data_IF_751024857355
#
_entry.id   IF_751024857355
#
_cell.length_a   1.000
_cell.length_b   1.000
_cell.length_c   1.000
_cell.angle_alpha   90.00
_cell.angle_beta   90.00
_cell.angle_gamma   90.00
#
_symmetry.space_group_name_H-M   'P 1'
#
loop_
_entity.id
_entity.type
_entity.pdbx_description
1 polymer ?
#
# COMPACT_ATOMS: atom_id res chain seq x y z
N UNK A 1 -79.36 -39.76 -28.43
CA UNK A 1 -77.50 -40.06 -28.62
C UNK A 1 -76.62 -39.63 -27.85
N UNK A 2 -76.34 -41.05 -26.84
CA UNK A 2 -75.70 -40.71 -25.92
C UNK A 2 -74.09 -40.81 -26.60
N UNK A 3 -73.10 -39.98 -26.12
CA UNK A 3 -71.71 -39.70 -26.39
C UNK A 3 -71.26 -39.27 -24.82
N UNK A 4 -70.26 -40.65 -24.64
CA UNK A 4 -69.62 -41.14 -23.43
C UNK A 4 -68.55 -40.35 -22.97
N UNK A 5 -68.65 -39.85 -21.55
CA UNK A 5 -67.14 -38.99 -21.24
C UNK A 5 -66.30 -40.00 -20.76
N UNK A 6 -64.70 -39.55 -21.13
CA UNK A 6 -63.94 -40.75 -20.51
C UNK A 6 -62.67 -39.48 -20.47
N UNK A 7 -62.89 -39.46 -19.03
CA UNK A 7 -61.34 -38.90 -18.16
C UNK A 7 -60.24 -39.94 -18.49
N UNK A 8 -58.69 -39.82 -17.95
CA UNK A 8 -57.77 -40.26 -17.45
C UNK A 8 -56.51 -40.00 -18.81
N UNK A 9 -55.77 -39.73 -18.44
CA UNK A 9 -54.72 -39.53 -17.15
C UNK A 9 -53.57 -38.83 -17.48
N UNK A 10 -53.17 -38.05 -16.21
CA UNK A 10 -51.94 -37.54 -15.84
C UNK A 10 -50.87 -38.08 -16.59
N UNK A 11 -49.39 -37.25 -17.23
CA UNK A 11 -48.36 -37.31 -16.31
C UNK A 11 -47.86 -35.71 -17.04
N UNK A 12 -47.73 -35.27 -16.21
CA UNK A 12 -46.55 -33.97 -15.80
C UNK A 12 -44.93 -34.41 -16.16
N UNK A 13 -44.95 -34.03 -17.15
CA UNK A 13 -42.64 -34.50 -17.41
C UNK A 13 -42.61 -32.74 -17.56
N UNK A 14 -42.21 -32.22 -16.05
CA UNK A 14 -41.37 -30.88 -16.30
C UNK A 14 -39.84 -31.04 -16.72
N UNK A 15 -39.44 -31.20 -17.60
CA UNK A 15 -37.80 -30.86 -18.28
C UNK A 15 -37.73 -29.48 -18.42
N UNK A 16 -37.02 -28.98 -16.81
CA UNK A 16 -36.08 -27.45 -16.82
C UNK A 16 -35.10 -27.98 -17.56
N UNK A 17 -34.83 -27.39 -18.52
CA UNK A 17 -33.29 -27.12 -19.39
C UNK A 17 -32.64 -26.09 -18.69
N UNK A 18 -31.98 -26.26 -18.17
CA UNK A 18 -30.60 -25.47 -17.22
C UNK A 18 -29.93 -24.62 -18.27
N UNK A 19 -29.32 -24.44 -18.90
CA UNK A 19 -28.21 -24.00 -19.64
C UNK A 19 -27.30 -23.21 -19.16
N UNK A 20 -26.79 -23.35 -18.37
CA UNK A 20 -25.74 -22.69 -17.62
C UNK A 20 -24.55 -23.17 -18.73
N UNK A 21 -24.22 -21.91 -19.34
CA UNK A 21 -23.27 -21.46 -20.06
C UNK A 21 -22.07 -20.82 -18.87
N UNK A 22 -21.25 -22.04 -18.12
CA UNK A 22 -19.86 -22.42 -17.69
C UNK A 22 -18.90 -21.82 -19.11
N UNK A 23 -18.88 -20.17 -18.91
CA UNK A 23 -17.36 -19.66 -19.39
C UNK A 23 -15.87 -20.41 -18.46
N UNK A 24 -15.84 -21.40 -18.06
CA UNK A 24 -14.81 -22.41 -18.05
C UNK A 24 -13.13 -21.20 -18.66
N UNK A 25 -13.32 -20.15 -18.50
CA UNK A 25 -11.88 -19.45 -18.44
C UNK A 25 -10.97 -19.87 -17.45
N UNK A 26 -10.75 -21.13 -17.30
CA UNK A 26 -9.08 -21.59 -16.74
C UNK A 26 -8.39 -20.55 -17.37
N UNK A 27 -8.23 -19.17 -16.93
CA UNK A 27 -6.63 -18.53 -16.92
C UNK A 27 -6.15 -19.16 -15.82
N UNK A 28 -5.27 -19.75 -16.72
CA UNK A 28 -3.71 -20.07 -16.07
C UNK A 28 -3.63 -19.19 -15.27
N UNK A 29 -3.52 -18.87 -14.14
CA UNK A 29 -2.82 -17.58 -13.36
C UNK A 29 -1.61 -17.81 -13.66
N UNK A 30 -0.70 -17.57 -14.55
CA UNK A 30 0.53 -17.22 -14.58
C UNK A 30 0.85 -15.88 -13.14
N UNK A 31 1.63 -16.89 -12.26
CA UNK A 31 1.58 -16.36 -10.91
C UNK A 31 2.80 -15.48 -11.47
N UNK A 32 2.76 -14.25 -12.16
CA UNK A 32 3.43 -12.85 -12.51
C UNK A 32 3.00 -12.01 -11.06
N UNK A 33 4.34 -12.02 -9.93
CA UNK A 33 4.18 -10.94 -9.54
C UNK A 33 3.80 -9.72 -9.38
N UNK A 34 2.71 -9.50 -10.34
CA UNK A 34 2.51 -8.01 -11.44
C UNK A 34 1.34 -7.48 -10.69
N UNK A 35 1.27 -6.51 -10.67
CA UNK A 35 -0.27 -5.98 -10.50
C UNK A 35 -0.37 -4.46 -12.02
N UNK A 36 -1.39 -4.76 -12.48
CA UNK A 36 -1.96 -4.00 -13.16
C UNK A 36 -2.76 -2.86 -12.42
N UNK A 37 -2.40 -0.95 -12.78
CA UNK A 37 -3.16 -0.39 -12.13
C UNK A 37 -3.28 0.66 -12.86
N UNK A 38 -4.48 1.26 -13.09
CA UNK A 38 -4.77 2.53 -13.45
C UNK A 38 -4.72 4.12 -12.39
N UNK A 39 -3.65 4.86 -12.50
CA UNK A 39 -3.92 5.90 -11.87
C UNK A 39 -5.38 7.03 -11.64
N UNK A 40 -5.75 6.95 -10.68
CA UNK A 40 -7.04 7.76 -11.06
C UNK A 40 -7.08 8.87 -10.24
N UNK A 41 -6.09 9.25 -9.12
CA UNK A 41 -6.34 10.32 -8.40
C UNK A 41 -4.77 10.88 -7.25
N UNK A 42 -4.49 11.68 -6.89
CA UNK A 42 -4.28 12.84 -5.86
C UNK A 42 -5.40 12.99 -4.88
N UNK A 43 -6.57 12.70 -4.26
CA UNK A 43 -7.20 13.71 -3.30
C UNK A 43 -6.64 13.92 -2.15
N UNK A 44 -5.71 13.63 -1.41
CA UNK A 44 -4.48 14.09 -0.58
C UNK A 44 -3.27 14.17 -0.56
N UNK A 45 -2.63 15.57 -1.25
CA UNK A 45 -1.45 16.53 -1.17
C UNK A 45 -1.23 17.54 -0.97
N UNK A 46 0.04 18.40 -0.96
CA UNK A 46 0.74 19.42 -0.14
C UNK A 46 1.40 19.20 -1.69
N UNK A 47 1.65 20.36 -2.05
CA UNK A 47 2.62 21.16 -2.96
C UNK A 47 3.80 21.16 -1.64
N UNK A 48 4.64 20.97 -1.80
CA UNK A 48 6.04 21.15 -1.24
C UNK A 48 7.41 21.39 -1.54
N UNK A 49 7.94 22.26 -1.01
CA UNK A 49 9.34 22.79 -1.38
C UNK A 49 10.34 21.54 -0.75
N UNK A 50 11.45 20.58 -1.87
CA UNK A 50 11.88 20.14 -1.09
C UNK A 50 13.36 20.12 -1.11
N UNK A 51 14.54 20.33 -0.57
CA UNK A 51 15.92 20.94 -0.45
C UNK A 51 16.34 19.22 -0.14
N UNK A 52 16.60 18.51 -1.66
CA UNK A 52 16.96 17.37 -2.12
C UNK A 52 18.54 17.56 -2.01
N UNK A 53 19.30 16.99 -0.97
CA UNK A 53 20.83 16.93 -0.94
C UNK A 53 21.54 15.38 -0.48
N UNK A 54 22.02 14.61 -1.24
CA UNK A 54 22.27 13.21 -1.19
C UNK A 54 23.86 13.48 -1.10
N UNK A 55 24.37 14.75 -1.55
CA UNK A 55 25.64 14.66 -0.91
C UNK A 55 26.14 14.73 0.09
N UNK A 56 25.00 15.02 1.08
CA UNK A 56 25.29 15.59 2.53
C UNK A 56 24.81 14.62 3.67
N UNK A 57 25.93 14.48 4.15
CA UNK A 57 25.72 13.84 5.95
C UNK A 57 24.57 14.16 6.56
N UNK A 58 24.07 13.58 7.20
CA UNK A 58 22.63 13.67 7.74
C UNK A 58 22.34 15.21 8.79
N UNK A 59 23.73 15.76 8.59
CA UNK A 59 23.80 16.60 9.94
C UNK A 59 24.63 17.88 9.23
N UNK A 60 24.44 17.68 7.83
CA UNK A 60 24.95 19.23 6.95
C UNK A 60 24.04 20.03 6.42
N UNK A 61 24.05 21.27 6.52
CA UNK A 61 23.14 22.03 6.41
C UNK A 61 23.53 22.97 4.96
N UNK A 62 24.76 22.98 4.77
CA UNK A 62 25.10 23.45 3.28
C UNK A 62 25.17 22.72 1.80
N UNK A 63 23.66 22.60 1.64
CA UNK A 63 23.06 21.88 0.44
C UNK A 63 23.09 22.57 -0.44
N UNK A 64 22.93 22.01 -1.94
CA UNK A 64 22.16 22.89 -2.92
C UNK A 64 20.65 22.93 -2.81
N UNK A 65 19.46 23.34 -2.34
CA UNK A 65 18.63 23.78 -2.28
C UNK A 65 17.87 23.03 -3.78
N UNK A 66 16.95 22.16 -4.48
CA UNK A 66 16.84 22.08 -5.08
C UNK A 66 14.77 22.18 -5.08
N UNK A 67 14.89 23.74 -4.30
CA UNK A 67 13.37 23.99 -4.22
C UNK A 67 12.50 23.99 -5.24
N UNK A 68 11.68 22.58 -5.49
CA UNK A 68 10.53 22.14 -6.51
C UNK A 68 9.39 22.53 -5.98
N UNK A 69 8.34 23.50 -6.34
CA UNK A 69 6.93 23.78 -5.97
C UNK A 69 5.80 22.75 -6.97
N UNK A 70 6.33 21.95 -7.23
CA UNK A 70 5.71 20.95 -8.66
C UNK A 70 5.88 19.44 -7.66
N UNK A 71 6.38 19.14 -6.74
CA UNK A 71 6.27 18.09 -6.26
C UNK A 71 5.41 18.37 -4.86
N UNK A 72 4.76 17.13 -5.46
CA UNK A 72 3.11 16.77 -4.04
C UNK A 72 3.56 15.48 -4.15
N UNK A 73 3.75 15.85 -2.37
CA UNK A 73 3.49 15.10 -1.09
C UNK A 73 2.00 14.52 -0.70
N UNK A 74 2.29 12.87 -0.90
CA UNK A 74 0.84 12.52 -0.55
C UNK A 74 0.15 11.34 -0.88
N UNK A 75 -1.02 10.81 -0.85
CA UNK A 75 -1.02 9.06 -1.50
C UNK A 75 -1.30 9.61 -2.69
N UNK A 76 -1.44 8.57 -3.74
CA UNK A 76 -1.76 8.31 -4.84
C UNK A 76 -2.66 7.44 -4.88
N UNK A 77 -3.94 7.30 -5.61
CA UNK A 77 -4.95 6.39 -5.91
C UNK A 77 -5.00 5.79 -6.82
N UNK A 78 -4.92 4.44 -7.05
CA UNK A 78 -5.12 3.80 -8.55
C UNK A 78 -6.40 2.65 -8.65
N UNK A 79 -6.96 2.25 -9.44
CA UNK A 79 -7.73 1.42 -9.62
C UNK A 79 -6.82 -0.32 -10.53
N UNK A 80 -6.62 -1.28 -9.41
CA UNK A 80 -5.99 -2.17 -9.90
C UNK A 80 -7.33 -3.11 -11.13
N UNK A 81 -6.32 -3.85 -11.67
CA UNK A 81 -6.88 -4.72 -12.63
C UNK A 81 -7.92 -5.73 -12.22
N UNK A 82 -8.55 -5.74 -10.59
CA UNK A 82 -9.47 -6.40 -10.23
C UNK A 82 -10.84 -5.31 -9.74
N UNK A 83 -10.52 -4.13 -10.33
CA UNK A 83 -11.60 -2.89 -9.95
C UNK A 83 -11.51 -2.70 -8.32
N UNK A 84 -10.23 -2.63 -7.95
CA UNK A 84 -10.38 -2.40 -6.44
C UNK A 84 -9.71 -1.16 -5.94
N UNK A 85 -9.70 0.19 -5.45
CA UNK A 85 -8.87 0.87 -5.02
C UNK A 85 -7.77 0.23 -4.19
N UNK A 86 -6.58 1.18 -4.61
CA UNK A 86 -5.47 0.84 -4.05
C UNK A 86 -4.87 2.29 -3.41
N UNK A 87 -4.21 2.59 -2.37
CA UNK A 87 -3.57 3.68 -1.61
C UNK A 87 -2.24 3.25 -2.24
N UNK A 88 -1.28 4.34 -2.36
CA UNK A 88 0.41 3.79 -2.61
C UNK A 88 1.18 5.34 -2.07
N UNK A 89 2.23 5.24 -1.85
CA UNK A 89 2.85 6.36 -1.08
C UNK A 89 4.19 6.25 -2.13
N UNK A 90 4.72 7.20 -2.91
CA UNK A 90 5.91 7.00 -3.72
C UNK A 90 7.04 6.74 -3.17
N UNK A 91 8.17 5.92 -2.77
CA UNK A 91 9.55 6.11 -2.73
C UNK A 91 10.51 6.35 -3.56
N UNK A 92 10.16 6.82 -4.54
CA UNK A 92 11.07 7.93 -5.59
C UNK A 92 10.38 9.02 -5.46
N UNK A 93 11.04 10.21 -5.79
CA UNK A 93 10.93 11.42 -6.27
C UNK A 93 10.41 12.24 -7.33
N UNK A 94 11.04 11.66 -8.34
CA UNK A 94 11.23 12.58 -9.92
C UNK A 94 10.94 11.71 -10.93
N UNK A 95 10.10 10.85 -10.72
CA UNK A 95 9.53 9.98 -11.70
C UNK A 95 8.03 9.95 -11.69
N UNK A 96 6.83 9.59 -12.33
CA UNK A 96 5.75 10.50 -11.95
C UNK A 96 4.78 9.74 -12.97
N UNK A 97 3.06 9.11 -12.55
CA UNK A 97 1.78 9.27 -13.21
C UNK A 97 1.53 10.07 -13.55
N UNK A 98 0.70 10.18 -14.75
CA UNK A 98 -0.52 11.38 -14.88
C UNK A 98 -1.96 10.59 -15.04
N UNK A 99 -2.90 11.41 -14.20
CA UNK A 99 -4.04 10.68 -14.43
C UNK A 99 -4.59 10.43 -15.26
N UNK A 100 -4.88 8.83 -15.15
CA UNK A 100 -5.09 8.08 -16.66
C UNK A 100 -4.47 6.95 -16.95
N UNK A 101 -2.98 7.34 -16.12
CA UNK A 101 -2.26 6.35 -16.87
C UNK A 101 -2.10 4.73 -16.16
N UNK A 102 -2.60 3.73 -17.17
CA UNK A 102 -2.06 2.35 -16.70
C UNK A 102 -0.87 1.82 -16.85
N UNK A 103 -0.56 1.00 -15.21
CA UNK A 103 0.99 0.96 -15.44
C UNK A 103 1.21 -0.60 -14.72
N UNK A 104 1.77 -1.36 -15.04
CA UNK A 104 1.93 -2.57 -14.63
C UNK A 104 2.90 -2.79 -13.81
N UNK A 105 2.93 -2.96 -12.00
CA UNK A 105 3.68 -2.92 -11.48
C UNK A 105 4.66 -4.50 -10.89
N UNK A 106 5.82 -4.67 -11.18
CA UNK A 106 6.30 -5.67 -10.20
C UNK A 106 5.96 -5.74 -8.72
N UNK A 107 5.57 -6.97 -8.10
CA UNK A 107 5.41 -6.57 -6.65
C UNK A 107 6.26 -7.68 -5.60
N UNK A 108 6.66 -6.88 -4.40
CA UNK A 108 7.77 -7.67 -3.53
C UNK A 108 7.01 -7.97 -1.95
N UNK A 109 7.38 -8.33 -1.26
CA UNK A 109 7.14 -8.42 0.04
C UNK A 109 8.97 -7.82 0.44
N UNK A 110 9.53 -8.47 -0.12
CA UNK A 110 11.42 -7.88 0.14
C UNK A 110 11.57 -6.13 0.10
N UNK A 111 11.22 -5.62 0.81
CA UNK A 111 11.39 -4.43 0.90
C UNK A 111 12.90 -3.99 0.44
N UNK A 112 13.85 -4.59 0.62
CA UNK A 112 15.48 -4.80 0.71
C UNK A 112 15.22 -4.40 -1.05
N UNK A 113 14.90 -4.68 -1.65
CA UNK A 113 14.65 -5.09 -3.55
C UNK A 113 14.39 -3.49 -4.02
N UNK A 114 13.01 -2.67 -3.14
CA UNK A 114 12.76 -1.57 -3.83
C UNK A 114 13.10 -0.38 -2.62
N UNK A 115 13.48 0.61 -3.33
CA UNK A 115 13.18 1.10 -4.54
C UNK A 115 14.47 0.63 -5.54
N UNK A 116 14.14 0.78 -6.98
CA UNK A 116 14.93 0.39 -7.89
C UNK A 116 16.07 1.26 -7.89
N UNK A 117 16.77 1.59 -8.34
CA UNK A 117 17.89 2.29 -9.04
C UNK A 117 18.63 2.33 -10.09
N UNK A 118 19.19 3.25 -11.15
CA UNK A 118 18.91 4.68 -11.26
C UNK A 118 17.21 4.52 -11.44
N UNK A 119 16.69 5.94 -10.75
CA UNK A 119 17.01 7.04 -9.88
C UNK A 119 17.03 6.48 -8.35
N UNK A 120 17.98 7.60 -7.73
CA UNK A 120 18.00 7.18 -6.40
C UNK A 120 16.94 6.64 -6.07
N UNK A 121 16.45 6.44 -4.61
CA UNK A 121 17.63 6.45 -3.22
C UNK A 121 18.03 5.00 -3.64
N UNK A 122 17.39 3.89 -4.62
CA UNK A 122 18.36 2.70 -4.64
C UNK A 122 17.68 1.89 -3.64
N UNK A 123 18.18 0.74 -3.16
CA UNK A 123 17.30 -0.70 -2.78
C UNK A 123 17.85 -0.36 -1.30
N UNK A 124 16.14 -0.47 -0.30
CA UNK A 124 16.52 0.02 1.13
C UNK A 124 17.19 -1.00 2.08
N UNK A 125 17.93 -0.52 2.97
CA UNK A 125 18.81 -1.32 4.44
C UNK A 125 17.70 -1.74 4.97
N UNK A 126 18.66 -2.94 5.59
CA UNK A 126 17.53 -3.63 6.50
C UNK A 126 17.17 -2.61 8.11
N UNK A 127 17.42 -1.66 8.58
CA UNK A 127 17.14 -0.86 9.07
C UNK A 127 16.39 0.44 8.48
N UNK A 128 16.50 0.59 7.09
CA UNK A 128 15.46 1.74 6.81
C UNK A 128 14.10 0.29 6.45
N UNK A 129 14.15 -0.40 6.33
CA UNK A 129 13.13 -1.49 6.34
C UNK A 129 12.37 -1.63 7.25
N UNK A 130 13.16 -1.67 8.39
CA UNK A 130 12.73 -1.45 9.82
C UNK A 130 11.89 -0.42 10.36
N UNK A 131 12.54 0.89 10.17
CA UNK A 131 11.76 2.02 10.27
C UNK A 131 10.79 2.25 9.35
N UNK A 132 10.57 2.04 8.19
CA UNK A 132 9.32 1.61 7.16
C UNK A 132 7.99 0.93 7.91
N UNK A 133 8.96 -0.32 8.03
CA UNK A 133 7.76 -1.11 8.64
C UNK A 133 6.53 -0.28 9.90
N UNK A 134 7.83 -0.15 11.05
CA UNK A 134 6.83 0.68 12.40
C UNK A 134 6.65 1.95 11.82
N UNK A 135 6.78 2.83 10.64
CA UNK A 135 6.16 4.11 10.11
C UNK A 135 4.85 3.78 9.51
N UNK A 136 4.83 2.29 8.69
CA UNK A 136 3.47 1.63 8.48
C UNK A 136 2.57 1.42 9.52
N UNK A 137 2.84 0.29 10.44
CA UNK A 137 2.75 -0.33 11.69
C UNK A 137 1.83 0.56 12.25
N UNK A 138 2.08 2.15 12.61
CA UNK A 138 2.00 3.34 13.40
C UNK A 138 0.57 3.34 12.32
N UNK A 139 0.82 4.60 11.22
CA UNK A 139 -0.11 5.34 11.23
C UNK A 139 -0.43 4.81 9.70
N UNK A 140 -0.45 3.37 9.58
CA UNK A 140 -1.82 3.09 7.75
C UNK A 140 -2.51 1.88 8.56
N UNK A 141 -3.94 1.91 8.07
CA UNK A 141 -5.04 1.16 7.90
C UNK A 141 -4.92 -0.30 7.01
N UNK A 142 -4.36 -1.22 7.39
CA UNK A 142 -3.96 -2.72 6.58
C UNK A 142 -4.96 -2.74 5.87
N UNK A 143 -6.54 -2.54 5.93
CA UNK A 143 -7.69 -2.74 5.68
C UNK A 143 -7.56 -1.68 4.12
N UNK A 144 -7.25 -0.71 4.38
CA UNK A 144 -7.68 0.30 3.65
C UNK A 144 -6.14 1.29 2.72
N UNK A 145 -5.17 0.89 3.50
CA UNK A 145 -3.93 1.55 2.67
C UNK A 145 -3.70 2.80 2.99
N UNK A 146 -4.95 3.58 3.69
CA UNK A 146 -4.88 5.24 4.09
C UNK A 146 -4.55 5.09 5.71
N UNK A 147 -4.13 6.24 5.70
CA UNK A 147 -3.79 6.91 7.13
C UNK A 147 -4.84 6.80 8.18
N UNK A 148 -4.74 5.82 9.45
CA UNK A 148 -5.18 5.33 10.60
C UNK A 148 -5.66 6.10 11.44
N UNK A 149 -6.91 6.17 11.65
CA UNK A 149 -7.67 6.59 12.73
C UNK A 149 -7.40 6.45 14.33
N UNK A 150 -7.02 7.29 14.84
CA UNK A 150 -7.12 6.62 16.65
C UNK A 150 -5.27 7.52 16.77
N UNK A 151 -4.37 8.06 15.83
CA UNK A 151 -3.26 8.39 15.67
C UNK A 151 -3.18 10.10 15.88
N UNK A 152 -2.20 10.04 16.16
CA UNK A 152 -1.74 11.65 16.60
C UNK A 152 -1.66 12.43 15.34
N UNK A 153 -1.65 12.15 14.34
CA UNK A 153 -2.47 12.70 13.04
C UNK A 153 -3.90 13.04 12.66
N UNK A 154 -4.71 11.74 13.45
CA UNK A 154 -5.76 12.79 13.64
C UNK A 154 -6.72 14.75 14.05
N UNK A 155 -5.37 15.42 14.38
CA UNK A 155 -5.19 16.53 15.32
C UNK A 155 -4.82 17.62 13.76
N UNK A 156 -4.59 16.68 12.20
CA UNK A 156 -4.38 17.62 11.27
C UNK A 156 -5.41 17.30 10.50
N UNK A 157 -5.43 17.92 9.14
CA UNK A 157 -6.39 18.33 8.29
C UNK A 157 -5.80 16.66 7.38
N UNK A 158 -6.51 15.81 6.19
CA UNK A 158 -5.94 14.60 5.50
C UNK A 158 -4.99 15.09 5.13
N UNK A 159 -4.97 15.66 3.85
CA UNK A 159 -4.65 16.68 3.19
C UNK A 159 -2.87 16.52 4.15
N UNK A 160 -2.79 17.44 5.15
CA UNK A 160 -2.00 17.77 5.75
C UNK A 160 -1.07 16.52 6.20
N UNK A 161 -2.02 15.39 7.17
CA UNK A 161 -1.49 14.73 7.60
C UNK A 161 -0.45 13.13 6.56
N UNK A 162 -1.61 13.05 5.29
CA UNK A 162 -0.48 12.49 3.75
C UNK A 162 0.45 12.85 3.40
N UNK A 163 0.38 14.21 3.37
CA UNK A 163 1.86 14.79 3.04
C UNK A 163 2.77 14.18 3.98
N UNK A 164 2.64 14.88 5.20
CA UNK A 164 3.48 14.72 6.24
C UNK A 164 4.06 13.17 5.95
N UNK A 165 3.24 11.74 6.36
CA UNK A 165 3.76 10.82 5.85
C UNK A 165 4.49 10.63 4.63
N UNK A 166 4.59 10.88 3.91
CA UNK A 166 4.98 10.92 1.93
C UNK A 166 6.07 11.47 2.41
N UNK A 167 6.63 12.57 3.08
CA UNK A 167 7.92 13.49 3.84
C UNK A 167 8.69 12.57 4.44
N UNK A 168 8.00 12.28 5.68
CA UNK A 168 8.91 11.65 6.16
C UNK A 168 9.29 9.81 5.50
N UNK A 169 8.35 9.31 5.18
CA UNK A 169 8.43 8.26 4.04
C UNK A 169 9.61 8.63 3.27
N UNK A 170 9.69 9.74 2.62
CA UNK A 170 10.94 9.71 1.61
C UNK A 170 12.38 10.65 2.71
N UNK A 171 12.25 10.92 3.93
CA UNK A 171 13.59 11.29 4.20
C UNK A 171 13.62 9.84 5.02
N UNK A 172 13.01 9.02 5.77
CA UNK A 172 13.97 7.72 5.65
C UNK A 172 14.53 6.58 4.41
N UNK A 173 14.14 6.75 3.44
CA UNK A 173 14.39 6.29 2.35
C UNK A 173 15.95 7.07 1.50
N UNK A 174 15.44 8.63 1.39
CA UNK A 174 16.74 9.14 0.38
C UNK A 174 17.72 9.53 1.44
N UNK A 175 17.44 10.25 3.02
CA UNK A 175 18.52 10.28 4.13
C UNK A 175 19.94 9.40 3.87
N UNK A 176 21.18 9.88 4.15
CA UNK A 176 22.19 9.47 3.60
C UNK A 176 23.02 9.28 5.41
N UNK A 177 22.12 8.21 5.85
CA UNK A 177 22.18 7.29 7.26
C UNK A 177 23.88 6.92 7.51
N UNK A 178 24.58 7.47 8.67
CA UNK A 178 25.63 7.41 9.16
C UNK A 178 24.90 6.13 10.08
N UNK A 179 24.19 4.88 10.18
CA UNK A 179 23.66 4.02 11.37
C UNK A 179 23.74 2.77 10.80
N UNK A 180 24.01 1.85 11.59
CA UNK A 180 24.11 0.52 11.25
C UNK A 180 22.41 0.04 12.07
N UNK A 181 21.95 0.31 12.80
CA UNK A 181 20.46 0.22 13.05
C UNK A 181 19.49 0.77 13.39
N UNK A 182 18.26 0.44 13.23
CA UNK A 182 17.22 1.66 13.27
C UNK A 182 17.05 2.55 14.91
N UNK A 183 17.64 2.10 15.97
CA UNK A 183 17.56 3.03 16.83
C UNK A 183 18.66 4.18 16.54
N UNK A 184 19.86 4.16 16.34
CA UNK A 184 20.92 5.26 15.37
C UNK A 184 20.11 5.65 14.34
N UNK A 185 19.49 5.21 13.58
CA UNK A 185 19.19 5.87 12.61
C UNK A 185 18.18 7.25 12.82
N UNK A 186 16.79 6.28 13.94
CA UNK A 186 15.96 7.41 13.96
C UNK A 186 16.38 8.82 14.50
N UNK A 187 17.46 8.30 15.01
CA UNK A 187 18.39 9.94 15.80
C UNK A 187 18.90 10.60 14.99
N UNK A 188 18.90 10.25 13.72
CA UNK A 188 19.74 11.70 12.14
C UNK A 188 18.23 11.86 11.27
N UNK A 189 16.96 11.24 11.53
CA UNK A 189 16.10 11.92 10.73
C UNK A 189 15.57 13.73 11.51
N UNK A 190 15.52 14.18 10.61
CA UNK A 190 15.50 15.68 10.89
C UNK A 190 14.65 16.37 9.54
N UNK A 191 13.40 17.20 9.66
CA UNK A 191 12.45 17.78 8.93
C UNK A 191 13.48 19.15 8.65
N UNK A 192 14.62 19.37 9.20
CA UNK A 192 15.67 20.69 9.49
C UNK A 192 16.92 20.80 8.83
N UNK A 193 17.67 19.38 8.78
CA UNK A 193 18.74 19.41 7.99
C UNK A 193 19.01 17.99 7.36
N UNK A 194 17.69 17.11 7.21
CA UNK A 194 18.05 16.01 6.23
C UNK A 194 17.89 16.38 4.88
N UNK A 195 17.50 14.89 4.33
CA UNK A 195 16.93 14.85 3.15
C UNK A 195 16.16 15.49 2.48
N UNK A 196 14.97 15.88 3.29
CA UNK A 196 14.05 16.25 2.80
C UNK A 196 13.60 17.42 4.12
N UNK A 197 12.97 18.94 3.62
CA UNK A 197 12.87 19.93 4.87
C UNK A 197 11.27 20.04 4.73
N UNK A 198 10.56 20.26 5.53
CA UNK A 198 8.49 21.00 5.53
C UNK A 198 8.88 22.03 6.11
N UNK A 199 7.97 22.44 5.77
CA UNK A 199 7.41 24.05 6.25
C UNK A 199 6.02 23.98 7.07
N UNK A 200 5.65 24.93 7.71
CA UNK A 200 4.24 25.03 7.91
C UNK A 200 3.83 23.53 8.80
N UNK A 201 2.35 23.70 8.50
CA UNK A 201 1.42 22.34 8.95
C UNK A 201 2.01 21.45 9.04
N UNK A 202 2.84 21.06 7.74
CA UNK A 202 3.57 19.94 7.86
C UNK A 202 4.52 19.55 8.24
N UNK A 203 5.45 20.89 8.82
CA UNK A 203 6.25 20.64 9.70
C UNK A 203 6.10 19.99 10.94
N UNK A 204 5.04 20.33 11.48
CA UNK A 204 4.19 20.44 12.70
C UNK A 204 3.76 18.29 12.93
N UNK A 205 3.28 17.81 11.58
CA UNK A 205 2.79 16.84 11.78
C UNK A 205 3.88 15.85 11.28
N UNK A 206 5.15 16.24 10.51
CA UNK A 206 5.89 15.58 10.27
C UNK A 206 7.04 15.18 11.62
N UNK A 207 7.03 15.87 12.38
CA UNK A 207 7.87 15.71 13.98
C UNK A 207 6.66 15.31 14.77
N UNK A 208 5.65 15.03 14.60
CA UNK A 208 4.62 14.52 15.26
C UNK A 208 4.50 12.57 15.31
N UNK A 209 4.88 12.48 13.72
CA UNK A 209 5.61 10.84 13.40
C UNK A 209 7.12 10.78 14.07
N UNK A 210 7.87 11.56 13.85
CA UNK A 210 9.56 10.97 13.80
C UNK A 210 9.44 10.89 15.24
N UNK A 211 8.61 11.49 15.99
CA UNK A 211 8.79 11.26 17.70
C UNK A 211 7.79 9.88 18.29
N UNK A 212 7.15 9.19 17.63
CA UNK A 212 6.72 7.90 17.18
C UNK A 212 7.54 6.64 17.21
N UNK A 213 8.81 7.03 15.85
CA UNK A 213 9.19 6.03 15.69
C UNK A 213 9.52 5.39 16.21
N UNK A 214 9.57 3.68 16.51
CA UNK A 214 10.22 3.20 17.27
C UNK A 214 9.92 3.45 18.78
N UNK A 215 8.85 4.30 19.18
CA UNK A 215 8.34 4.31 20.48
C UNK A 215 7.61 3.16 20.88
N UNK A 216 7.75 2.54 22.27
CA UNK A 216 7.48 1.13 22.64
C UNK A 216 7.80 -0.17 21.86
N UNK A 217 8.85 0.08 20.69
CA UNK A 217 9.95 -0.96 20.12
C UNK A 217 9.35 -0.52 18.82
N UNK A 218 10.19 -1.72 17.78
CA UNK A 218 9.56 -1.37 16.39
C UNK A 218 8.65 -2.69 16.25
N UNK A 219 7.56 -2.02 15.67
CA UNK A 219 6.53 -2.70 14.97
C UNK A 219 6.83 -2.94 13.52
N UNK A 220 6.02 -3.77 13.24
CA UNK A 220 5.85 -4.40 11.70
C UNK A 220 4.19 -4.67 11.10
N UNK A 221 4.24 -4.10 9.98
CA UNK A 221 2.75 -4.60 9.12
C UNK A 221 3.35 -6.27 8.82
N UNK A 222 4.69 -6.49 8.65
CA UNK A 222 5.06 -7.80 8.00
C UNK A 222 4.70 -7.92 6.34
N UNK A 223 4.47 -9.23 5.95
CA UNK A 223 3.98 -9.26 4.10
C UNK A 223 2.87 -8.81 4.14
N UNK A 224 2.29 -7.25 5.13
CA UNK A 224 0.64 -7.04 4.30
C UNK A 224 1.40 -5.42 3.43
N UNK A 225 2.65 -5.57 3.60
CA UNK A 225 3.35 -4.22 2.98
C UNK A 225 4.28 -4.72 2.16
N UNK A 226 4.09 -4.11 0.89
CA UNK A 226 4.35 -4.71 -0.93
C UNK A 226 4.75 -3.50 -1.38
N UNK A 227 5.99 -3.56 -1.85
CA UNK A 227 6.89 -2.60 -2.74
C UNK A 227 5.98 -3.22 -4.26
N UNK A 228 6.10 -1.76 -4.59
CA UNK A 228 5.30 -1.95 -6.16
C UNK A 228 6.59 -1.27 -7.03
N UNK A 229 7.56 -1.88 -7.91
CA UNK A 229 8.96 -2.16 -9.02
C UNK A 229 7.81 -1.76 -10.07
N UNK A 230 8.29 -0.23 -10.92
CA UNK A 230 8.48 0.12 -12.84
C UNK A 230 9.44 0.40 -13.14
N UNK A 231 10.58 0.04 -14.02
CA UNK A 231 11.39 0.71 -14.66
C UNK A 231 11.00 1.94 -15.12
N UNK A 232 9.97 2.29 -15.34
CA UNK A 232 9.69 4.01 -15.93
C UNK A 232 8.57 4.64 -15.15
N UNK A 233 8.63 4.25 -13.80
CA UNK A 233 7.83 4.91 -13.47
C UNK A 233 8.02 4.97 -11.82
N UNK A 234 7.23 5.82 -11.21
CA UNK A 234 8.04 6.00 -9.02
C UNK A 234 7.51 4.89 -8.69
N UNK A 235 8.41 3.69 -8.36
CA UNK A 235 8.26 2.93 -7.08
C UNK A 235 7.21 3.31 -5.78
N UNK A 236 6.80 2.11 -5.20
CA UNK A 236 5.70 2.67 -4.31
C UNK A 236 5.45 1.64 -3.43
N UNK A 237 4.96 2.39 -2.15
CA UNK A 237 4.84 1.19 -1.28
C UNK A 237 3.16 1.27 -1.17
N UNK A 238 2.33 0.08 -0.97
CA UNK A 238 0.88 -0.29 -0.45
C UNK A 238 1.05 -1.07 0.57
N UNK A 239 -0.39 -1.44 1.44
CA UNK A 239 -0.57 -2.17 1.65
C UNK A 239 -1.38 -3.03 1.14
N UNK A 240 -1.52 -4.27 0.92
CA UNK A 240 -2.53 -5.49 0.76
C UNK A 240 -3.28 -6.17 1.81
N UNK A 241 -4.79 -5.80 1.70
CA UNK A 241 -5.47 -6.45 2.44
C UNK A 241 -5.10 -7.99 2.52
N UNK A 242 -4.60 -8.48 3.92
CA UNK A 242 -4.28 -9.70 3.70
C UNK A 242 -6.01 -10.39 3.11
N UNK A 243 -5.40 -11.58 2.64
CA UNK A 243 -6.58 -12.62 1.58
C UNK A 243 -7.14 -13.22 3.23
N UNK A 244 -8.14 -13.22 3.51
CA UNK A 244 -8.95 -13.74 4.56
C UNK A 244 -8.86 -15.83 4.43
N UNK A 245 -8.35 -16.52 3.42
CA UNK A 245 -8.32 -17.69 3.11
C UNK A 245 -8.11 -18.50 5.06
N UNK A 246 -7.11 -17.76 5.42
CA UNK A 246 -6.99 -18.58 6.73
C UNK A 246 -7.92 -18.87 7.85
N UNK A 247 -8.98 -17.92 7.96
CA UNK A 247 -10.15 -17.91 8.66
C UNK A 247 -10.95 -18.71 8.30
N UNK A 248 -11.55 -18.76 7.00
CA UNK A 248 -12.40 -19.70 6.37
C UNK A 248 -11.99 -21.18 6.45
N UNK A 249 -10.80 -21.75 6.54
CA UNK A 249 -10.26 -22.61 6.25
C UNK A 249 -10.56 -23.29 7.43
N UNK A 250 -10.16 -22.40 8.53
CA UNK A 250 -10.69 -23.12 10.18
C UNK A 250 -12.10 -23.23 10.21
N UNK A 251 -12.77 -22.40 9.91
CA UNK A 251 -14.65 -22.98 9.89
C UNK A 251 -15.25 -24.05 9.19
N UNK A 252 -14.42 -24.09 7.80
CA UNK A 252 -14.79 -25.24 7.05
C UNK A 252 -14.10 -26.53 7.53
N UNK A 253 -13.12 -26.51 8.44
CA UNK A 253 -13.11 -27.89 9.21
C UNK A 253 -13.91 -28.19 10.29
N UNK A 254 -13.98 -27.16 11.30
CA UNK A 254 -14.56 -27.19 12.51
C UNK A 254 -16.36 -27.46 12.38
N UNK A 255 -16.92 -27.21 10.91
CA UNK A 255 -18.37 -27.46 10.14
C UNK A 255 -17.96 -28.88 9.81
N UNK A 256 -17.44 -29.68 9.23
CA UNK A 256 -17.16 -30.65 8.54
C UNK A 256 -16.86 -31.72 10.13
N UNK A 257 -16.05 -31.28 10.82
CA UNK A 257 -15.95 -32.02 12.28
C UNK A 257 -17.03 -32.44 12.85
N UNK A 258 -18.07 -30.91 13.30
CA UNK A 258 -19.40 -31.28 13.94
C UNK A 258 -20.36 -31.88 13.03
N UNK A 259 -20.63 -32.03 12.14
CA UNK A 259 -21.22 -33.02 11.00
C UNK A 259 -21.13 -34.19 11.14
N UNK A 260 -19.77 -34.47 10.98
CA UNK A 260 -19.30 -36.21 10.87
C UNK A 260 -19.56 -36.55 12.44
N UNK A 261 -19.59 -35.57 13.36
CA UNK A 261 -19.86 -36.54 14.97
C UNK A 261 -21.57 -36.49 14.94
N UNK A 262 -21.88 -36.02 14.38
CA UNK A 262 -23.62 -36.33 14.41
C UNK A 262 -24.30 -37.39 13.53
N UNK A 263 -23.50 -37.87 12.95
CA UNK A 263 -24.23 -39.06 11.58
C UNK A 263 -23.21 -40.55 12.45
N UNK A 264 -22.59 -40.73 13.68
CA UNK A 264 -22.45 -41.92 14.45
C UNK A 264 -23.58 -41.84 15.11
#
# INVERSE_FOLDING_TARGET
MKIAMKYMNMTLSVTAMLLAAAFGGSASADSTNEITMTFESMPSYELTSLGIDRRHDWDQVDGVNFTSNTIKAGERVWINQYGREMTTYCIQVFEGASVGDTVTFTQTTDLTTVPEAPPAPGPMAGFQVNMVQDLYSRFIDQKTGKIATGTTLDAFDYSVASSAFQLVLWELLHENFDATNADEAVGQVSMSTGAFQAENDASEATSAIIAELGQDGWGSIGDALVGLSNPTMQDQLTVVPLPTPLLLAGIGLIGAGIVRRRMK
#
